data_IF_610327323411
#
_entry.id   IF_610327323411
#
_cell.length_a   1.000
_cell.length_b   1.000
_cell.length_c   1.000
_cell.angle_alpha   90.00
_cell.angle_beta   90.00
_cell.angle_gamma   90.00
#
_symmetry.space_group_name_H-M   'P 1'
#
loop_
_entity.id
_entity.type
_entity.pdbx_description
1 polymer ?
#
# COMPACT_ATOMS: atom_id res chain seq x y z
N UNK A 1 -9.77 29.08 -4.09
CA UNK A 1 -8.41 28.98 -5.10
C UNK A 1 -7.64 27.51 -4.36
N UNK A 2 -7.70 25.99 -4.46
CA UNK A 2 -7.59 24.72 -4.14
C UNK A 2 -6.57 24.60 -4.81
N UNK A 3 -5.21 24.53 -4.01
CA UNK A 3 -3.90 24.84 -5.16
C UNK A 3 -3.03 23.28 -4.16
N UNK A 4 -4.00 22.46 -5.20
CA UNK A 4 -2.96 20.96 -4.74
C UNK A 4 -3.95 20.20 -5.87
N UNK A 5 -3.90 19.81 -6.82
CA UNK A 5 -4.56 19.00 -8.40
C UNK A 5 -4.24 17.82 -7.55
N UNK A 6 -5.94 16.78 -7.28
CA UNK A 6 -5.74 15.82 -7.74
C UNK A 6 -5.55 15.17 -9.38
N UNK A 7 -4.34 14.31 -9.53
CA UNK A 7 -4.00 13.82 -10.30
C UNK A 7 -5.16 13.50 -11.85
N UNK A 8 -5.00 14.04 -12.83
CA UNK A 8 -5.95 14.30 -13.70
C UNK A 8 -5.87 12.24 -14.33
N UNK A 9 -7.17 12.21 -14.93
CA UNK A 9 -7.39 10.97 -15.62
C UNK A 9 -6.20 10.12 -16.40
N UNK A 10 -5.73 11.17 -17.44
CA UNK A 10 -4.52 11.23 -18.46
C UNK A 10 -2.97 10.76 -17.61
N UNK A 11 -3.52 11.78 -16.37
CA UNK A 11 -1.50 11.69 -15.79
C UNK A 11 -1.92 10.50 -14.69
N UNK A 12 -2.94 9.80 -14.24
CA UNK A 12 -2.88 8.70 -13.58
C UNK A 12 -2.43 7.77 -14.89
N UNK A 13 -3.32 7.66 -16.06
CA UNK A 13 -2.69 6.63 -16.82
C UNK A 13 -1.45 6.27 -17.37
N UNK A 14 -0.79 7.71 -17.59
CA UNK A 14 0.48 7.82 -17.80
C UNK A 14 1.27 6.89 -16.51
N UNK A 15 1.24 7.49 -15.72
CA UNK A 15 1.85 6.87 -14.48
C UNK A 15 1.50 5.70 -14.27
N UNK A 16 0.77 4.85 -14.31
CA UNK A 16 0.01 3.23 -13.89
C UNK A 16 0.63 3.08 -15.42
N UNK A 17 0.38 3.12 -16.21
CA UNK A 17 1.00 2.88 -18.07
C UNK A 17 2.54 2.64 -18.00
N UNK A 18 3.38 3.40 -17.45
CA UNK A 18 4.99 3.23 -17.69
C UNK A 18 5.21 2.03 -16.11
N UNK A 19 4.32 2.65 -15.43
CA UNK A 19 4.79 1.72 -14.21
C UNK A 19 4.43 -0.11 -14.33
N UNK A 20 3.01 -0.21 -14.55
CA UNK A 20 2.54 -1.70 -14.59
C UNK A 20 3.64 -2.98 -15.54
N UNK A 21 3.84 -2.17 -16.46
CA UNK A 21 4.75 -2.62 -17.71
C UNK A 21 5.81 -3.49 -16.80
N UNK A 22 6.32 -3.27 -15.85
CA UNK A 22 7.68 -3.68 -14.99
C UNK A 22 6.91 -4.48 -14.13
N UNK A 23 5.31 -5.36 -14.01
CA UNK A 23 4.99 -6.21 -13.30
C UNK A 23 4.25 -7.19 -14.42
N UNK A 24 4.10 -7.02 -15.20
CA UNK A 24 3.33 -7.66 -16.14
C UNK A 24 2.28 -8.56 -16.13
N UNK A 25 1.85 -9.08 -14.53
CA UNK A 25 0.60 -9.63 -14.36
C UNK A 25 -0.52 -8.80 -13.57
N UNK A 26 -0.15 -7.53 -13.94
CA UNK A 26 -1.28 -6.26 -13.43
C UNK A 26 -1.93 -5.62 -14.26
N UNK A 27 -3.18 -5.59 -14.53
CA UNK A 27 -3.71 -4.90 -15.74
C UNK A 27 -3.72 -3.47 -15.30
N UNK A 28 -3.12 -2.68 -16.17
CA UNK A 28 -3.87 -1.17 -16.21
C UNK A 28 -5.06 -0.66 -14.95
N UNK A 29 -5.83 -1.55 -15.22
CA UNK A 29 -7.58 -1.22 -15.33
C UNK A 29 -7.88 -1.64 -13.31
N UNK A 30 -7.10 -2.69 -13.88
CA UNK A 30 -6.99 -2.93 -11.48
C UNK A 30 -6.53 -2.02 -11.13
N UNK A 31 -5.00 -1.36 -11.42
CA UNK A 31 -4.51 0.04 -10.68
C UNK A 31 -5.16 1.02 -10.52
N UNK A 32 -5.20 1.02 -11.96
CA UNK A 32 -6.67 2.85 -11.79
C UNK A 32 -7.51 2.18 -10.86
N UNK A 33 -8.25 1.17 -10.85
CA UNK A 33 -9.85 0.87 -9.97
C UNK A 33 -9.03 0.81 -8.39
N UNK A 34 -8.28 0.23 -8.04
CA UNK A 34 -7.49 0.37 -6.79
C UNK A 34 -7.07 1.97 -6.43
N UNK A 35 -6.33 2.60 -7.17
CA UNK A 35 -6.21 3.94 -7.05
C UNK A 35 -7.92 4.76 -6.68
N UNK A 36 -8.71 4.30 -7.75
CA UNK A 36 -9.95 5.46 -7.12
C UNK A 36 -10.41 4.89 -5.91
N UNK A 37 -10.68 3.57 -5.35
CA UNK A 37 -11.22 3.20 -3.93
C UNK A 37 -10.17 3.44 -2.92
N UNK A 38 -8.64 3.41 -3.02
CA UNK A 38 -8.13 3.44 -2.20
C UNK A 38 -8.05 5.40 -1.73
N UNK A 39 -7.79 6.22 -3.04
CA UNK A 39 -7.17 7.58 -2.65
C UNK A 39 -8.32 8.87 -3.51
N UNK A 40 -9.10 7.96 -4.17
CA UNK A 40 -9.54 9.29 -5.19
C UNK A 40 -9.43 9.70 -6.34
N UNK A 41 -7.82 9.21 -6.69
CA UNK A 41 -6.52 9.80 -7.37
C UNK A 41 -5.95 11.00 -6.64
N UNK A 42 -5.82 11.06 -5.02
CA UNK A 42 -5.04 12.23 -4.75
C UNK A 42 -3.86 11.10 -3.97
N UNK A 43 -2.69 11.93 -4.44
CA UNK A 43 -1.48 11.68 -4.30
C UNK A 43 -1.06 12.13 -2.95
N UNK A 44 -1.80 13.15 -2.13
CA UNK A 44 -1.75 13.68 -1.22
C UNK A 44 -2.82 12.77 -0.24
N UNK A 45 -3.49 11.76 -0.24
CA UNK A 45 -3.98 11.12 0.34
C UNK A 45 -2.83 10.14 1.48
N UNK A 46 -3.23 10.48 2.96
CA UNK A 46 -2.71 9.82 3.82
C UNK A 46 -3.64 9.58 5.21
N UNK A 47 -3.61 7.83 5.67
CA UNK A 47 -4.52 7.96 6.71
C UNK A 47 -3.69 7.05 7.98
N UNK A 48 -3.88 7.38 8.80
CA UNK A 48 -3.19 7.17 10.08
C UNK A 48 -4.10 5.84 10.54
N UNK A 49 -3.41 4.48 10.80
CA UNK A 49 -3.92 3.65 11.38
C UNK A 49 -3.43 3.27 12.66
N UNK A 50 -4.03 3.79 13.95
CA UNK A 50 -3.03 3.79 15.48
C UNK A 50 -3.31 2.41 15.77
N UNK A 51 -3.97 1.39 15.47
CA UNK A 51 -3.76 0.16 15.56
C UNK A 51 -2.89 -0.83 14.51
N UNK A 52 -2.41 -0.44 13.80
CA UNK A 52 -1.99 -0.99 13.07
C UNK A 52 -0.34 -1.44 13.96
N UNK A 53 0.15 -2.73 13.67
CA UNK A 53 1.29 -3.36 14.64
C UNK A 53 2.05 -4.33 13.82
N UNK A 54 2.56 -3.66 12.97
CA UNK A 54 2.60 -5.05 11.92
C UNK A 54 4.12 -3.86 11.56
N UNK A 55 5.44 -4.34 12.09
CA UNK A 55 6.84 -2.89 11.28
C UNK A 55 8.15 -3.38 10.96
N UNK A 56 8.82 -3.06 10.17
CA UNK A 56 10.02 -3.68 9.00
C UNK A 56 10.83 -2.85 10.06
N UNK A 57 12.28 -3.49 10.08
CA UNK A 57 13.83 -3.11 10.60
C UNK A 57 14.48 -3.03 9.49
N UNK A 58 14.06 -1.81 8.75
CA UNK A 58 14.72 -1.65 7.70
C UNK A 58 16.80 -1.97 7.66
N UNK A 59 17.30 -1.68 9.26
CA UNK A 59 18.61 -1.60 9.12
C UNK A 59 19.12 -3.24 8.91
N UNK A 60 17.97 -4.32 9.15
CA UNK A 60 18.23 -5.89 9.50
C UNK A 60 17.72 -6.53 7.96
N UNK A 61 16.57 -5.39 7.40
CA UNK A 61 15.79 -5.93 6.34
C UNK A 61 14.57 -7.67 6.32
N UNK A 62 13.90 -7.32 7.39
CA UNK A 62 13.19 -8.17 8.01
C UNK A 62 12.25 -7.16 8.81
N UNK A 63 11.10 -8.35 8.95
CA UNK A 63 9.98 -7.46 10.10
C UNK A 63 10.34 -7.63 11.75
N UNK A 64 10.00 -6.40 11.57
CA UNK A 64 10.56 -6.16 13.19
C UNK A 64 9.35 -7.09 14.29
N UNK A 65 9.97 -7.18 15.12
CA UNK A 65 9.49 -8.64 16.66
C UNK A 65 7.81 -7.59 16.93
N UNK A 66 6.71 -8.79 16.96
CA UNK A 66 6.00 -8.20 17.71
C UNK A 66 6.02 -7.77 18.56
N UNK A 67 5.20 -6.03 18.37
CA UNK A 67 4.76 -5.16 19.57
C UNK A 67 3.76 -5.52 20.19
N UNK A 68 3.58 -5.43 21.54
CA UNK A 68 2.93 -5.09 22.51
C UNK A 68 1.63 -4.07 22.66
N UNK A 69 0.50 -4.18 22.99
CA UNK A 69 -1.02 -3.63 23.00
C UNK A 69 0.17 -1.93 23.50
N UNK A 70 0.52 -2.42 24.57
CA UNK A 70 1.27 -1.21 25.52
C UNK A 70 1.92 -0.54 24.67
N UNK A 71 2.64 -1.17 24.23
CA UNK A 71 4.15 -0.26 23.21
C UNK A 71 3.05 0.47 21.77
N UNK A 72 2.05 0.03 21.33
CA UNK A 72 1.30 0.51 20.22
C UNK A 72 0.60 1.48 21.30
N UNK A 73 0.09 1.46 21.91
CA UNK A 73 -0.51 2.71 22.93
C UNK A 73 -0.05 3.77 23.39
N UNK A 74 1.56 3.25 23.45
CA UNK A 74 2.33 4.59 24.25
C UNK A 74 2.62 5.64 23.08
N UNK A 75 2.26 5.58 22.08
CA UNK A 75 2.64 6.30 20.98
C UNK A 75 4.03 6.71 20.74
N UNK A 76 4.32 6.17 21.35
CA UNK A 76 6.39 6.60 20.97
C UNK A 76 6.96 4.84 20.58
N UNK A 77 7.97 5.12 19.57
CA UNK A 77 8.61 3.66 19.52
C UNK A 77 9.50 3.29 20.37
N UNK A 78 9.23 1.62 20.91
CA UNK A 78 10.39 1.10 21.78
C UNK A 78 11.78 1.29 21.21
N UNK A 79 12.62 1.46 22.55
CA UNK A 79 13.93 2.02 22.68
C UNK A 79 14.50 1.18 21.29
N UNK A 80 14.22 -0.28 21.42
CA UNK A 80 15.12 -1.23 20.13
C UNK A 80 14.51 -0.81 18.35
N UNK A 81 13.34 0.19 18.15
CA UNK A 81 13.15 0.67 16.98
C UNK A 81 13.88 1.48 16.84
N UNK A 82 14.04 1.61 15.11
CA UNK A 82 15.23 2.59 14.48
C UNK A 82 14.07 2.83 13.22
N UNK A 83 14.64 4.24 13.35
CA UNK A 83 14.25 5.02 11.97
C UNK A 83 15.53 4.21 10.81
N UNK A 84 14.93 4.64 9.13
CA UNK A 84 15.77 3.64 8.43
C UNK A 84 16.51 4.76 7.73
N UNK A 85 17.23 5.45 8.38
CA UNK A 85 18.04 6.22 8.65
C UNK A 85 18.92 7.29 9.68
N UNK A 86 20.22 7.15 9.31
CA UNK A 86 20.54 8.19 10.38
C UNK A 86 19.97 9.94 10.25
N UNK A 87 19.87 10.66 11.25
CA UNK A 87 19.23 11.97 10.95
C UNK A 87 17.58 11.98 10.83
N UNK A 88 16.88 10.56 11.27
CA UNK A 88 15.66 10.47 10.91
C UNK A 88 15.34 9.98 12.72
N UNK A 89 13.97 10.59 13.05
CA UNK A 89 13.32 10.36 14.37
C UNK A 89 13.07 9.19 14.13
N UNK A 90 13.22 8.17 15.27
CA UNK A 90 12.39 7.18 15.64
C UNK A 90 11.35 7.47 15.51
N UNK A 91 10.69 8.22 16.26
CA UNK A 91 9.37 8.58 16.06
C UNK A 91 8.41 8.77 14.58
N UNK A 92 9.08 9.60 13.78
CA UNK A 92 8.55 9.96 12.18
C UNK A 92 8.59 8.62 11.74
N UNK A 93 9.51 7.30 11.80
CA UNK A 93 9.38 6.23 10.88
C UNK A 93 8.48 5.10 11.56
N UNK A 94 8.20 5.16 13.30
CA UNK A 94 6.86 4.53 13.79
C UNK A 94 5.69 5.13 13.62
N UNK A 95 5.48 6.49 13.31
CA UNK A 95 4.55 6.82 12.84
C UNK A 95 4.07 6.78 11.43
N UNK A 96 5.21 7.00 10.70
CA UNK A 96 4.82 6.56 9.11
C UNK A 96 4.42 5.18 9.05
N UNK A 97 5.71 4.34 9.32
CA UNK A 97 5.04 2.83 9.15
C UNK A 97 3.24 2.41 9.58
N UNK A 98 2.88 2.97 10.60
CA UNK A 98 1.32 2.82 10.61
C UNK A 98 0.55 3.93 10.51
N UNK A 99 0.70 4.25 9.60
CA UNK A 99 -0.03 5.00 7.80
C UNK A 99 0.02 4.34 6.73
N UNK A 100 -1.23 4.42 6.12
CA UNK A 100 -0.82 4.45 4.42
C UNK A 100 -0.73 5.61 3.51
N UNK A 101 0.16 5.99 2.59
CA UNK A 101 0.47 6.60 1.98
C UNK A 101 -0.01 6.73 0.41
N UNK A 102 -0.63 8.18 -0.25
CA UNK A 102 -0.89 8.25 -1.23
C UNK A 102 -1.37 7.56 -2.28
N UNK A 103 -1.28 7.26 -3.80
CA UNK A 103 -2.37 7.13 -4.51
C UNK A 103 -3.05 5.38 -4.17
N UNK A 104 -2.00 4.62 -3.78
CA UNK A 104 -2.31 3.09 -3.43
C UNK A 104 -2.66 2.67 -2.22
N UNK A 105 -2.28 3.69 -1.46
CA UNK A 105 -2.50 3.53 0.31
C UNK A 105 -1.71 2.62 0.41
N UNK A 106 -0.25 2.31 0.35
CA UNK A 106 0.36 0.94 0.86
C UNK A 106 0.48 1.63 2.38
N UNK A 107 0.53 0.57 3.52
CA UNK A 107 0.95 0.68 4.81
C UNK A 107 2.63 1.22 4.41
N UNK A 108 3.07 1.85 5.35
CA UNK A 108 4.42 2.59 5.45
C UNK A 108 5.28 1.73 5.87
N UNK A 109 4.98 0.44 6.20
CA UNK A 109 5.52 -0.60 7.24
C UNK A 109 5.56 -1.85 5.80
N UNK A 110 4.58 -2.10 5.06
CA UNK A 110 4.66 -2.48 3.83
C UNK A 110 4.99 -2.24 2.49
N UNK A 111 5.33 -0.78 2.33
CA UNK A 111 6.47 0.19 1.84
C UNK A 111 7.88 -0.47 1.97
N UNK A 112 8.11 -0.47 3.34
CA UNK A 112 9.50 -0.64 3.14
C UNK A 112 9.86 -2.01 3.04
N UNK A 113 9.00 -3.16 3.54
CA UNK A 113 8.66 -4.74 3.01
C UNK A 113 9.43 -4.85 1.36
N UNK A 114 8.58 -4.33 1.02
CA UNK A 114 8.37 -3.90 -0.40
C UNK A 114 9.71 -3.09 -1.04
N UNK A 115 10.65 -3.16 -0.43
CA UNK A 115 11.88 -2.13 -0.86
C UNK A 115 11.71 -0.30 -0.94
N UNK A 116 11.06 0.30 -0.22
CA UNK A 116 10.99 2.11 -0.41
C UNK A 116 12.49 2.13 0.87
N UNK A 117 13.30 2.74 -0.19
CA UNK A 117 14.76 2.65 1.12
C UNK A 117 14.60 4.33 1.07
N UNK A 118 13.47 5.23 0.68
CA UNK A 118 13.20 6.69 0.86
C UNK A 118 14.22 7.07 2.32
N UNK A 119 14.35 7.90 2.59
CA UNK A 119 14.76 8.79 3.71
C UNK A 119 13.85 8.80 4.86
N UNK A 120 12.62 9.46 4.45
CA UNK A 120 11.12 9.94 4.68
C UNK A 120 10.15 9.12 4.33
N UNK A 121 9.11 8.71 4.33
CA UNK A 121 7.68 8.07 4.33
C UNK A 121 7.10 8.99 3.11
N UNK A 122 6.83 10.42 3.71
CA UNK A 122 6.67 11.14 3.14
C UNK A 122 6.88 11.37 1.42
N UNK A 123 7.76 11.05 1.10
CA UNK A 123 7.96 10.65 -0.67
C UNK A 123 7.31 9.68 -1.14
N UNK A 124 6.74 9.14 0.02
CA UNK A 124 5.48 7.88 -1.07
C UNK A 124 4.66 8.54 -1.90
N UNK A 125 4.22 10.19 -0.97
CA UNK A 125 3.56 11.42 -2.43
C UNK A 125 4.03 11.51 -3.69
N UNK A 126 5.30 10.96 -4.04
CA UNK A 126 5.60 10.99 -5.60
C UNK A 126 4.72 9.73 -6.08
N UNK A 127 3.45 10.55 -7.18
CA UNK A 127 2.97 9.38 -7.68
C UNK A 127 3.58 7.98 -8.61
N UNK A 128 4.61 8.50 -9.08
CA UNK A 128 5.17 7.09 -10.15
C UNK A 128 5.76 6.02 -8.63
N UNK A 129 6.83 6.22 -7.86
CA UNK A 129 6.97 5.41 -6.81
C UNK A 129 6.06 4.93 -5.60
N UNK A 130 4.83 5.88 -5.17
CA UNK A 130 3.58 4.81 -5.06
C UNK A 130 3.44 4.09 -5.69
N UNK A 131 2.84 4.45 -6.90
CA UNK A 131 2.22 3.12 -7.73
C UNK A 131 3.48 2.11 -8.15
N UNK A 132 4.33 2.13 -8.58
CA UNK A 132 5.62 1.08 -8.26
C UNK A 132 5.10 0.23 -6.91
N UNK A 133 5.54 1.03 -5.83
CA UNK A 133 5.39 0.00 -4.19
C UNK A 133 4.08 -0.80 -4.74
N UNK A 134 3.07 0.25 -4.45
CA UNK A 134 1.85 -0.36 -4.55
C UNK A 134 1.31 -1.88 -5.58
N UNK A 135 1.75 -1.57 -6.71
CA UNK A 135 1.94 -2.43 -7.76
C UNK A 135 2.78 -3.91 -7.36
N UNK A 136 3.93 -3.42 -6.90
CA UNK A 136 4.65 -4.71 -6.46
C UNK A 136 4.15 -5.92 -5.54
N UNK A 137 3.67 -4.34 -4.51
CA UNK A 137 2.96 -5.38 -3.32
C UNK A 137 1.40 -6.30 -4.02
N UNK A 138 0.86 -5.76 -4.73
CA UNK A 138 -0.71 -6.35 -5.76
C UNK A 138 0.50 -7.36 -6.71
N UNK A 139 1.42 -7.54 -7.14
CA UNK A 139 1.72 -8.72 -8.13
C UNK A 139 2.38 -9.77 -7.14
N UNK A 140 2.33 -9.54 -6.04
CA UNK A 140 3.22 -10.72 -4.80
C UNK A 140 2.00 -11.42 -4.99
N UNK A 141 0.50 -10.88 -4.45
CA UNK A 141 -0.66 -11.61 -4.28
C UNK A 141 -1.17 -12.32 -5.25
N UNK A 142 -1.00 -10.84 -6.90
CA UNK A 142 -1.49 -11.83 -7.72
C UNK A 142 -0.84 -13.38 -8.41
N UNK A 143 0.45 -13.17 -8.02
CA UNK A 143 1.28 -14.25 -8.18
C UNK A 143 0.83 -15.50 -6.93
N UNK A 144 0.53 -15.07 -6.06
CA UNK A 144 0.02 -16.45 -4.91
C UNK A 144 -1.39 -16.59 -5.04
N UNK A 145 -2.11 -16.27 -5.23
CA UNK A 145 -3.81 -16.08 -5.25
C UNK A 145 -4.36 -16.08 -6.37
N UNK A 146 -3.92 -15.45 -8.03
CA UNK A 146 -5.03 -15.28 -8.84
C UNK A 146 -5.42 -16.72 -9.80
N UNK A 147 -4.74 -17.43 -9.80
CA UNK A 147 -4.71 -18.94 -10.02
C UNK A 147 -5.84 -19.77 -9.23
N UNK A 148 -6.03 -19.46 -8.07
CA UNK A 148 -6.75 -19.89 -7.10
C UNK A 148 -8.44 -19.40 -6.67
N UNK A 149 -8.19 -17.83 -6.30
CA UNK A 149 -9.15 -16.97 -5.99
C UNK A 149 -9.40 -15.72 -6.95
N UNK A 150 -8.75 -15.63 -8.05
CA UNK A 150 -9.06 -14.72 -8.80
C UNK A 150 -8.47 -13.50 -8.73
N UNK A 151 -9.20 -12.24 -9.34
CA UNK A 151 -8.91 -10.56 -8.87
C UNK A 151 -9.66 -10.52 -7.45
N UNK A 152 -10.93 -11.14 -6.74
CA UNK A 152 -11.43 -11.33 -5.81
C UNK A 152 -10.28 -11.47 -4.71
N UNK A 153 -9.75 -12.69 -5.06
CA UNK A 153 -8.91 -13.13 -4.05
C UNK A 153 -7.68 -12.39 -3.62
N UNK A 154 -7.06 -11.89 -4.57
CA UNK A 154 -5.96 -11.02 -4.94
C UNK A 154 -6.23 -9.45 -4.64
N UNK A 155 -7.59 -9.15 -4.09
CA UNK A 155 -7.54 -7.54 -3.88
C UNK A 155 -8.09 -7.27 -2.70
N UNK A 156 -8.65 -8.78 -1.95
CA UNK A 156 -8.65 -9.04 -0.44
C UNK A 156 -7.29 -9.29 -0.01
N UNK A 157 -6.32 -9.91 -0.74
CA UNK A 157 -5.37 -9.97 -0.02
C UNK A 157 -4.27 -8.91 0.24
N UNK A 158 -4.61 -7.60 -0.72
CA UNK A 158 -4.40 -6.56 -0.82
C UNK A 158 -4.89 -5.69 0.23
N UNK A 159 -6.03 -5.95 0.09
CA UNK A 159 -6.39 -4.69 1.26
C UNK A 159 -6.32 -5.33 2.89
N UNK A 160 -6.40 -6.32 3.21
CA UNK A 160 -6.69 -7.45 3.82
C UNK A 160 -6.03 -8.32 4.83
N UNK A 161 -4.94 -8.62 3.59
CA UNK A 161 -4.02 -9.27 3.78
C UNK A 161 -3.76 -10.88 3.49
N UNK A 162 -3.07 -12.06 3.65
CA UNK A 162 -2.58 -13.30 3.15
C UNK A 162 -4.32 -13.77 3.63
N UNK A 163 -4.43 -13.81 5.19
CA UNK A 163 -5.76 -14.09 5.68
C UNK A 163 -7.20 -13.67 5.43
N UNK A 164 -7.29 -12.50 4.56
CA UNK A 164 -8.47 -12.31 4.14
C UNK A 164 -9.10 -13.07 2.37
N UNK A 165 -7.53 -13.38 1.86
CA UNK A 165 -7.67 -14.11 0.76
C UNK A 165 -8.41 -15.60 1.14
N UNK A 166 -7.51 -16.22 2.14
CA UNK A 166 -7.95 -17.63 2.86
C UNK A 166 -9.63 -17.56 3.27
N UNK A 167 -9.37 -16.52 4.04
CA UNK A 167 -10.58 -16.75 4.76
C UNK A 167 -12.39 -15.96 4.27
N UNK A 168 -12.24 -15.05 3.31
CA UNK A 168 -12.67 -14.22 2.84
C UNK A 168 -13.26 -12.90 4.01
N UNK A 169 -12.85 -12.54 4.76
CA UNK A 169 -13.15 -11.91 5.74
C UNK A 169 -13.37 -10.17 5.57
N UNK A 170 -13.06 -9.98 4.11
CA UNK A 170 -13.38 -8.73 3.48
C UNK A 170 -13.85 -8.59 1.76
N UNK A 171 -15.03 -9.15 1.94
CA UNK A 171 -15.74 -9.67 1.15
C UNK A 171 -15.86 -8.37 0.02
N UNK A 172 -16.48 -7.24 0.80
CA UNK A 172 -16.46 -5.57 -0.11
C UNK A 172 -15.79 -4.93 -0.69
N UNK A 173 -14.56 -5.11 -0.09
CA UNK A 173 -13.37 -4.24 -0.89
C UNK A 173 -13.09 -4.70 -2.09
N UNK A 174 -13.15 -5.81 -2.72
CA UNK A 174 -13.51 -6.09 -4.51
C UNK A 174 -14.40 -5.85 -4.89
N UNK A 175 -15.51 -5.87 -4.21
CA UNK A 175 -16.41 -5.06 -4.67
C UNK A 175 -16.48 -3.80 -4.97
N UNK A 176 -15.86 -3.19 -4.47
CA UNK A 176 -15.68 -1.27 -4.64
C UNK A 176 -15.15 -1.33 -5.70
N UNK A 177 -13.69 -2.51 -6.02
CA UNK A 177 -12.91 -2.27 -7.15
C UNK A 177 -14.27 -2.82 -8.68
N UNK A 178 -14.34 -3.84 -8.66
CA UNK A 178 -15.63 -4.10 -9.32
C UNK A 178 -16.43 -3.57 -10.29
N UNK A 179 -16.99 -2.52 -8.97
CA UNK A 179 -18.13 -1.48 -9.63
C UNK A 179 -17.07 -0.25 -9.91
N UNK A 180 -16.14 -0.10 -10.05
CA UNK A 180 -15.03 1.10 -10.49
C UNK A 180 -14.79 0.24 -11.86
N UNK A 181 -14.60 -0.48 -12.12
CA UNK A 181 -14.46 -1.61 -13.45
C UNK A 181 -15.29 -1.50 -14.11
N UNK A 182 -16.88 -1.11 -13.80
CA UNK A 182 -17.79 -1.53 -14.63
C UNK A 182 -18.80 -3.07 -14.26
N UNK A 183 -18.47 -3.53 -13.34
CA UNK A 183 -18.86 -4.60 -13.18
C UNK A 183 -18.25 -5.98 -12.93
N UNK A 184 -17.02 -6.04 -14.16
CA UNK A 184 -16.31 -7.29 -14.25
C UNK A 184 -14.78 -7.14 -14.15
N UNK A 185 -14.17 -8.03 -13.42
CA UNK A 185 -12.98 -8.36 -13.57
C UNK A 185 -11.47 -8.73 -14.84
N UNK A 186 -11.02 -7.74 -15.00
CA UNK A 186 -10.44 -8.23 -16.29
C UNK A 186 -9.88 -10.10 -16.29
N UNK A 187 -9.88 -10.76 -17.27
CA UNK A 187 -9.40 -12.40 -17.66
C UNK A 187 -8.05 -12.40 -16.67
N UNK A 188 -8.01 -13.65 -16.49
CA UNK A 188 -6.48 -13.89 -15.33
C UNK A 188 -5.39 -14.44 -15.99
#
# INVERSE_FOLDING_TARGET
>A
MSFFPVLTQGQLDQVVGETVLAFGIIPASIALAVIEVESGGDPWAWNPEPKWKWFWDMRRNKAFRAVTDAEVASEKPPVDFKAAAAGVDPDAEWWGQQASWGLMQPMGAVARENGFTGKFLNALHDPGLNVAIGCKHLAGYARRYLAKYGWAGVLRAYNGGPFAAVHNTNPEYPEKVRKVLGGRFPNA
#
